data_IF_245155389296
#
_entry.id   IF_245155389296
#
_cell.length_a   1.000
_cell.length_b   1.000
_cell.length_c   1.000
_cell.angle_alpha   90.00
_cell.angle_beta   90.00
_cell.angle_gamma   90.00
#
_symmetry.space_group_name_H-M   'P 1'
#
loop_
_entity.id
_entity.type
_entity.pdbx_description
1 polymer ?
2 non-polymer ?
3 non-polymer ?
4 non-polymer ?
5 non-polymer ?
6 water ?
#
# COMPACT_ATOMS: atom_id res chain seq x y z
N UNK A 14 -3.71 9.55 -22.85
CA UNK A 14 -3.46 9.63 -21.42
C UNK A 14 -3.91 8.35 -20.73
N UNK A 15 -3.59 8.25 -19.44
CA UNK A 15 -3.92 7.06 -18.67
C UNK A 15 -5.42 6.77 -18.70
N UNK A 16 -5.78 5.51 -18.88
CA UNK A 16 -7.17 5.07 -18.82
C UNK A 16 -7.36 4.34 -17.50
N UNK A 17 -8.16 4.87 -16.57
CA UNK A 17 -8.31 4.22 -15.27
C UNK A 17 -8.92 2.84 -15.42
N UNK A 18 -8.34 1.83 -14.78
CA UNK A 18 -8.97 0.49 -14.72
C UNK A 18 -10.33 0.55 -14.05
N UNK A 19 -11.17 -0.47 -14.28
CA UNK A 19 -12.47 -0.52 -13.59
C UNK A 19 -12.28 -0.62 -12.09
N UNK A 20 -13.27 -0.14 -11.35
CA UNK A 20 -13.19 -0.17 -9.89
C UNK A 20 -13.32 -1.59 -9.34
N UNK A 21 -12.53 -1.88 -8.30
CA UNK A 21 -12.69 -3.13 -7.57
C UNK A 21 -13.91 -3.07 -6.67
N UNK A 22 -14.35 -4.20 -6.14
CA UNK A 22 -15.53 -4.21 -5.29
C UNK A 22 -15.28 -3.46 -3.98
N UNK A 23 -16.32 -2.75 -3.53
CA UNK A 23 -16.32 -2.10 -2.23
C UNK A 23 -17.48 -2.67 -1.43
N UNK A 24 -17.18 -3.08 -0.19
CA UNK A 24 -18.20 -3.64 0.68
C UNK A 24 -18.44 -2.71 1.86
N UNK A 25 -19.71 -2.60 2.27
CA UNK A 25 -20.12 -1.79 3.41
C UNK A 25 -20.85 -2.69 4.39
N UNK A 26 -20.12 -3.52 5.12
CA UNK A 26 -20.77 -4.50 6.01
C UNK A 26 -21.64 -3.83 7.05
N UNK A 27 -22.77 -4.46 7.35
CA UNK A 27 -23.56 -4.09 8.51
C UNK A 27 -22.78 -4.39 9.78
N UNK A 28 -23.28 -3.89 10.91
CA UNK A 28 -22.66 -4.23 12.17
C UNK A 28 -22.62 -5.74 12.38
N UNK A 29 -23.68 -6.44 12.01
CA UNK A 29 -23.71 -7.89 12.14
C UNK A 29 -22.59 -8.52 11.32
N UNK A 30 -22.50 -8.17 10.03
CA UNK A 30 -21.46 -8.73 9.17
C UNK A 30 -20.06 -8.36 9.66
N UNK A 31 -19.93 -7.26 10.39
CA UNK A 31 -18.63 -6.75 10.80
C UNK A 31 -18.06 -7.45 12.05
N UNK A 32 -18.77 -8.43 12.61
CA UNK A 32 -18.32 -9.00 13.88
C UNK A 32 -17.02 -9.79 13.72
N UNK A 33 -16.92 -10.61 12.68
CA UNK A 33 -15.73 -11.46 12.49
C UNK A 33 -15.07 -11.21 11.15
N UNK A 34 -13.84 -10.67 11.13
CA UNK A 34 -13.17 -10.39 9.85
C UNK A 34 -12.97 -11.61 8.96
N UNK A 35 -12.50 -12.74 9.51
CA UNK A 35 -12.23 -13.89 8.65
C UNK A 35 -13.52 -14.46 8.09
N UNK A 36 -14.59 -14.47 8.90
CA UNK A 36 -15.88 -14.91 8.38
C UNK A 36 -16.34 -13.99 7.25
N UNK A 37 -16.19 -12.67 7.43
CA UNK A 37 -16.64 -11.75 6.38
C UNK A 37 -15.83 -11.95 5.11
N UNK A 38 -14.51 -12.02 5.24
CA UNK A 38 -13.66 -12.18 4.06
C UNK A 38 -13.96 -13.49 3.36
N UNK A 39 -14.23 -14.54 4.15
CA UNK A 39 -14.59 -15.82 3.55
C UNK A 39 -15.88 -15.77 2.76
N UNK A 40 -16.83 -14.94 3.21
CA UNK A 40 -18.12 -14.82 2.53
C UNK A 40 -18.03 -13.99 1.26
N UNK A 41 -17.20 -12.94 1.27
CA UNK A 41 -17.07 -12.12 0.05
C UNK A 41 -16.12 -12.72 -0.96
N UNK A 42 -15.41 -13.78 -0.59
CA UNK A 42 -14.37 -14.36 -1.44
C UNK A 42 -14.83 -14.69 -2.86
N UNK A 43 -16.04 -15.23 -3.09
CA UNK A 43 -16.42 -15.58 -4.47
C UNK A 43 -16.31 -14.40 -5.42
N UNK A 44 -16.61 -13.19 -4.97
CA UNK A 44 -16.43 -12.02 -5.82
C UNK A 44 -15.02 -11.46 -5.70
N UNK A 45 -14.54 -11.22 -4.49
CA UNK A 45 -13.28 -10.52 -4.33
C UNK A 45 -12.10 -11.31 -4.87
N UNK A 46 -12.14 -12.64 -4.82
CA UNK A 46 -11.00 -13.36 -5.37
C UNK A 46 -10.95 -13.21 -6.89
N UNK A 47 -12.06 -12.87 -7.53
CA UNK A 47 -12.05 -12.65 -8.97
C UNK A 47 -11.54 -11.28 -9.37
N UNK A 48 -11.32 -10.38 -8.40
CA UNK A 48 -10.79 -9.06 -8.67
C UNK A 48 -9.44 -8.83 -8.01
N UNK A 49 -8.97 -9.78 -7.21
CA UNK A 49 -7.66 -9.69 -6.53
C UNK A 49 -7.66 -8.83 -5.29
N UNK A 50 -8.21 -7.62 -5.38
CA UNK A 50 -8.30 -6.71 -4.25
C UNK A 50 -9.75 -6.32 -4.06
N UNK A 51 -10.07 -5.91 -2.83
CA UNK A 51 -11.37 -5.32 -2.55
C UNK A 51 -11.18 -4.30 -1.44
N UNK A 52 -12.18 -3.43 -1.29
CA UNK A 52 -12.16 -2.37 -0.29
C UNK A 52 -13.32 -2.63 0.67
N UNK A 53 -13.09 -2.38 1.96
CA UNK A 53 -14.10 -2.64 2.96
C UNK A 53 -14.24 -1.37 3.79
N UNK A 54 -15.45 -0.80 3.80
CA UNK A 54 -15.77 0.38 4.57
C UNK A 54 -16.44 -0.05 5.86
N UNK A 55 -15.84 0.19 7.02
CA UNK A 55 -16.47 -0.19 8.29
C UNK A 55 -17.72 0.65 8.54
N UNK A 56 -18.57 0.21 9.46
CA UNK A 56 -19.75 1.02 9.83
C UNK A 56 -19.32 2.43 10.20
N UNK A 57 -20.22 3.39 9.95
CA UNK A 57 -19.87 4.80 10.12
C UNK A 57 -19.36 5.11 11.52
N UNK A 58 -19.90 4.44 12.54
CA UNK A 58 -19.51 4.76 13.91
C UNK A 58 -18.23 4.06 14.36
N UNK A 59 -17.66 3.16 13.55
CA UNK A 59 -16.41 2.49 13.91
C UNK A 59 -15.24 3.38 13.58
N UNK A 60 -14.69 4.05 14.59
CA UNK A 60 -13.64 5.05 14.39
C UNK A 60 -12.56 4.87 15.44
N UNK A 61 -11.55 4.04 15.15
CA UNK A 61 -10.48 3.84 16.12
C UNK A 61 -9.68 5.12 16.31
N UNK A 62 -9.16 5.34 17.50
CA UNK A 62 -8.23 6.45 17.69
C UNK A 62 -6.91 6.15 17.00
N UNK A 63 -6.08 7.17 16.86
CA UNK A 63 -4.73 6.98 16.35
C UNK A 63 -3.78 6.89 17.54
N UNK A 64 -3.10 5.76 17.66
CA UNK A 64 -2.42 5.41 18.90
C UNK A 64 -0.90 5.41 18.82
N UNK A 65 -0.30 5.84 17.71
CA UNK A 65 1.15 5.94 17.65
C UNK A 65 1.68 7.01 18.61
N UNK A 66 2.92 6.81 19.07
CA UNK A 66 3.62 7.78 19.90
C UNK A 66 4.12 8.90 19.00
N UNK A 67 3.28 9.94 18.84
CA UNK A 67 3.53 10.97 17.84
C UNK A 67 4.73 11.83 18.23
N UNK A 68 4.92 12.09 19.52
CA UNK A 68 6.00 12.97 19.95
C UNK A 68 7.35 12.48 19.45
N UNK A 69 7.60 11.18 19.55
CA UNK A 69 8.90 10.60 19.25
C UNK A 69 9.00 10.00 17.85
N UNK A 70 7.92 10.02 17.07
CA UNK A 70 7.91 9.37 15.76
C UNK A 70 8.87 10.08 14.82
N UNK A 71 10.00 9.44 14.53
CA UNK A 71 11.01 9.99 13.64
C UNK A 71 11.45 8.90 12.69
N UNK A 72 11.77 9.28 11.46
CA UNK A 72 12.15 8.28 10.46
C UNK A 72 12.89 8.95 9.32
N UNK A 73 13.72 8.16 8.64
CA UNK A 73 14.37 8.62 7.40
C UNK A 73 13.74 7.86 6.24
N UNK A 74 12.89 8.52 5.44
CA UNK A 74 12.18 7.81 4.36
C UNK A 74 13.13 7.47 3.22
N UNK A 75 12.71 6.51 2.41
CA UNK A 75 13.51 6.16 1.26
C UNK A 75 13.18 7.06 0.08
N UNK A 76 14.19 7.37 -0.70
CA UNK A 76 14.03 8.22 -1.86
C UNK A 76 13.55 7.38 -3.04
N UNK A 77 12.59 7.91 -3.79
CA UNK A 77 12.01 7.20 -4.93
C UNK A 77 12.10 8.08 -6.16
N UNK A 78 12.86 7.62 -7.15
CA UNK A 78 12.94 8.30 -8.43
C UNK A 78 11.91 7.66 -9.37
N UNK A 79 10.85 8.42 -9.69
CA UNK A 79 9.71 7.82 -10.38
C UNK A 79 10.11 7.15 -11.69
N UNK A 80 11.03 7.76 -12.44
CA UNK A 80 11.37 7.29 -13.78
C UNK A 80 12.65 6.46 -13.81
N UNK A 81 13.05 5.87 -12.69
CA UNK A 81 14.36 5.21 -12.62
C UNK A 81 14.50 4.09 -13.65
N UNK A 82 13.40 3.37 -13.95
CA UNK A 82 13.50 2.27 -14.90
C UNK A 82 13.59 2.77 -16.33
N UNK A 83 12.67 3.66 -16.72
CA UNK A 83 12.74 4.26 -18.04
C UNK A 83 14.12 4.89 -18.27
N UNK A 84 14.73 5.42 -17.22
CA UNK A 84 16.00 6.10 -17.33
C UNK A 84 17.14 5.17 -17.74
N UNK A 85 17.01 3.87 -17.48
CA UNK A 85 18.09 2.93 -17.83
C UNK A 85 18.49 3.10 -19.30
N UNK A 89 25.10 5.91 -21.65
CA UNK A 89 25.52 7.20 -21.11
C UNK A 89 25.07 7.37 -19.67
N UNK A 90 25.95 7.02 -18.73
CA UNK A 90 25.61 7.16 -17.30
C UNK A 90 25.75 8.60 -16.84
N UNK A 91 24.75 9.07 -16.10
CA UNK A 91 24.77 10.44 -15.60
C UNK A 91 25.93 10.63 -14.62
N UNK A 92 26.51 11.83 -14.64
CA UNK A 92 27.66 12.13 -13.80
C UNK A 92 27.31 11.97 -12.32
N UNK A 93 28.02 11.06 -11.65
CA UNK A 93 27.89 10.85 -10.21
C UNK A 93 26.54 10.23 -9.83
N UNK A 94 26.05 9.31 -10.67
CA UNK A 94 24.85 8.57 -10.28
C UNK A 94 25.09 7.87 -8.94
N UNK A 95 24.01 7.66 -8.19
CA UNK A 95 24.08 7.12 -6.86
C UNK A 95 24.05 8.14 -5.75
N UNK A 96 24.24 9.43 -6.06
CA UNK A 96 24.31 10.49 -5.08
C UNK A 96 23.29 11.59 -5.36
N UNK A 97 22.14 11.25 -5.96
CA UNK A 97 21.22 12.29 -6.41
C UNK A 97 20.69 13.12 -5.25
N UNK A 98 20.20 12.46 -4.20
CA UNK A 98 19.42 13.11 -3.16
C UNK A 98 20.17 13.15 -1.83
N UNK A 99 20.11 14.30 -1.16
CA UNK A 99 20.64 14.42 0.18
C UNK A 99 19.68 13.78 1.19
N UNK A 100 20.24 13.17 2.24
CA UNK A 100 19.45 12.41 3.20
C UNK A 100 18.74 13.36 4.15
N UNK A 101 17.52 13.00 4.55
CA UNK A 101 16.68 13.87 5.36
C UNK A 101 15.88 13.04 6.36
N UNK A 102 16.06 13.31 7.65
CA UNK A 102 15.24 12.71 8.70
C UNK A 102 14.08 13.62 9.05
N UNK A 103 12.91 13.02 9.31
CA UNK A 103 11.70 13.77 9.55
C UNK A 103 11.02 13.32 10.84
N UNK A 104 10.22 14.21 11.40
CA UNK A 104 9.14 13.79 12.28
C UNK A 104 7.88 13.61 11.46
N UNK A 105 6.87 13.00 12.07
CA UNK A 105 5.57 12.90 11.41
C UNK A 105 5.11 14.26 10.94
N UNK A 106 5.31 15.28 11.77
CA UNK A 106 4.88 16.64 11.45
C UNK A 106 5.70 17.22 10.31
N UNK A 107 7.03 17.12 10.38
CA UNK A 107 7.85 17.78 9.37
C UNK A 107 7.75 17.05 8.04
N UNK A 108 7.53 15.74 8.05
CA UNK A 108 7.26 15.04 6.80
C UNK A 108 5.96 15.53 6.18
N UNK A 109 4.93 15.72 7.01
CA UNK A 109 3.66 16.20 6.49
C UNK A 109 3.78 17.60 5.90
N UNK A 110 4.53 18.48 6.55
CA UNK A 110 4.78 19.81 6.01
C UNK A 110 5.47 19.71 4.65
N UNK A 111 6.51 18.87 4.57
CA UNK A 111 7.18 18.66 3.29
C UNK A 111 6.23 18.09 2.24
N UNK A 112 5.40 17.12 2.64
CA UNK A 112 4.54 16.43 1.68
C UNK A 112 3.49 17.38 1.10
N UNK A 113 2.85 18.16 1.96
CA UNK A 113 1.83 19.09 1.49
C UNK A 113 2.45 20.18 0.62
N UNK A 114 3.59 20.74 1.06
CA UNK A 114 4.27 21.74 0.25
C UNK A 114 4.63 21.17 -1.12
N UNK A 115 5.13 19.93 -1.16
CA UNK A 115 5.47 19.35 -2.45
C UNK A 115 4.27 19.32 -3.38
N UNK A 116 3.14 18.81 -2.87
CA UNK A 116 1.99 18.59 -3.73
C UNK A 116 1.35 19.89 -4.16
N UNK A 117 1.19 20.83 -3.22
CA UNK A 117 0.56 22.09 -3.60
C UNK A 117 1.44 22.88 -4.56
N UNK A 118 2.76 22.82 -4.39
CA UNK A 118 3.66 23.44 -5.35
C UNK A 118 3.57 22.76 -6.71
N UNK A 119 3.53 21.43 -6.73
CA UNK A 119 3.53 20.69 -7.98
C UNK A 119 2.29 21.02 -8.81
N UNK A 120 1.12 20.99 -8.19
CA UNK A 120 -0.13 21.19 -8.90
C UNK A 120 -0.63 22.63 -8.87
N UNK A 121 -0.01 23.51 -8.08
CA UNK A 121 -0.42 24.91 -8.01
C UNK A 121 -1.85 25.05 -7.52
N UNK A 122 -2.22 24.24 -6.53
CA UNK A 122 -3.53 24.37 -5.90
C UNK A 122 -3.48 23.69 -4.54
N UNK A 123 -4.45 23.97 -3.67
CA UNK A 123 -4.47 23.33 -2.36
C UNK A 123 -4.57 21.81 -2.50
N UNK A 124 -3.92 21.08 -1.57
CA UNK A 124 -3.71 19.66 -1.78
C UNK A 124 -5.04 18.92 -1.92
N UNK A 125 -6.05 19.31 -1.14
CA UNK A 125 -7.29 18.55 -1.20
C UNK A 125 -8.14 18.89 -2.41
N UNK A 126 -7.75 19.89 -3.20
CA UNK A 126 -8.48 20.26 -4.40
C UNK A 126 -7.96 19.57 -5.66
N UNK A 127 -6.87 18.83 -5.57
CA UNK A 127 -6.31 18.15 -6.73
C UNK A 127 -7.10 16.87 -6.97
N UNK A 128 -7.73 16.71 -8.15
CA UNK A 128 -8.54 15.51 -8.38
C UNK A 128 -7.70 14.26 -8.34
N UNK A 129 -8.26 13.19 -7.75
CA UNK A 129 -7.53 11.92 -7.68
C UNK A 129 -7.16 11.42 -9.07
N UNK A 130 -8.02 11.67 -10.06
CA UNK A 130 -7.74 11.27 -11.43
C UNK A 130 -6.54 12.01 -12.01
N UNK A 131 -6.31 13.25 -11.59
CA UNK A 131 -5.17 14.00 -12.11
C UNK A 131 -3.87 13.50 -11.50
N UNK A 132 -3.83 13.26 -10.20
CA UNK A 132 -2.63 12.70 -9.60
C UNK A 132 -2.31 11.36 -10.27
N UNK A 133 -3.34 10.55 -10.52
CA UNK A 133 -3.14 9.26 -11.16
C UNK A 133 -2.55 9.41 -12.57
N UNK A 134 -3.17 10.27 -13.40
CA UNK A 134 -2.67 10.46 -14.76
C UNK A 134 -1.24 10.99 -14.73
N UNK A 135 -0.94 11.91 -13.82
CA UNK A 135 0.38 12.52 -13.78
C UNK A 135 1.43 11.55 -13.24
N UNK A 136 1.06 10.72 -12.27
CA UNK A 136 1.98 9.71 -11.76
C UNK A 136 2.48 8.80 -12.89
N UNK A 137 1.55 8.27 -13.68
CA UNK A 137 1.97 7.34 -14.73
C UNK A 137 2.69 8.05 -15.85
N UNK A 138 2.35 9.31 -16.14
CA UNK A 138 3.15 10.08 -17.08
C UNK A 138 4.58 10.24 -16.59
N UNK A 139 4.73 10.54 -15.30
CA UNK A 139 6.07 10.80 -14.76
C UNK A 139 6.92 9.54 -14.74
N UNK A 140 6.30 8.39 -14.49
CA UNK A 140 7.03 7.13 -14.42
C UNK A 140 7.70 6.81 -15.76
N UNK A 141 7.09 7.22 -16.86
CA UNK A 141 7.62 6.95 -18.18
C UNK A 141 8.33 8.14 -18.80
N UNK A 142 8.42 9.26 -18.09
CA UNK A 142 8.99 10.48 -18.66
C UNK A 142 10.51 10.48 -18.53
N UNK A 143 11.19 10.76 -19.63
CA UNK A 143 12.63 10.99 -19.60
C UNK A 143 12.97 12.48 -19.55
N UNK A 144 12.00 13.36 -19.83
CA UNK A 144 12.26 14.79 -19.84
C UNK A 144 12.19 15.43 -18.46
N UNK A 145 11.57 14.76 -17.51
CA UNK A 145 11.26 15.34 -16.20
C UNK A 145 11.56 14.29 -15.15
N UNK A 146 12.51 14.59 -14.25
CA UNK A 146 12.90 13.68 -13.18
C UNK A 146 12.26 14.16 -11.89
N UNK A 147 11.21 13.48 -11.45
CA UNK A 147 10.56 13.78 -10.19
C UNK A 147 11.02 12.77 -9.15
N UNK A 148 11.39 13.27 -7.98
CA UNK A 148 11.88 12.44 -6.88
C UNK A 148 11.04 12.74 -5.65
N UNK A 149 10.51 11.69 -5.03
CA UNK A 149 9.74 11.85 -3.80
C UNK A 149 10.35 10.97 -2.71
N UNK A 150 9.73 10.95 -1.54
CA UNK A 150 10.21 10.22 -0.38
C UNK A 150 9.06 9.44 0.25
N UNK A 151 9.35 8.23 0.74
CA UNK A 151 8.31 7.35 1.27
C UNK A 151 8.75 6.81 2.63
N UNK A 152 8.00 7.12 3.67
CA UNK A 152 8.27 6.50 4.96
C UNK A 152 7.71 5.10 5.01
N UNK A 153 8.33 4.18 4.28
CA UNK A 153 7.78 2.84 4.07
C UNK A 153 8.42 1.84 5.03
N UNK A 154 7.66 0.80 5.37
CA UNK A 154 8.21 -0.35 6.08
C UNK A 154 8.80 0.04 7.44
N UNK A 155 8.03 0.83 8.20
CA UNK A 155 8.37 1.19 9.57
C UNK A 155 7.67 0.19 10.48
N UNK A 156 8.41 -0.50 11.34
CA UNK A 156 7.78 -1.51 12.16
C UNK A 156 6.86 -0.88 13.21
N UNK A 157 5.70 -1.50 13.44
CA UNK A 157 4.83 -1.07 14.53
C UNK A 157 5.51 -1.22 15.90
N UNK A 158 6.60 -1.99 15.97
CA UNK A 158 7.31 -2.10 17.25
C UNK A 158 8.02 -0.79 17.62
N UNK A 159 8.42 -0.01 16.62
CA UNK A 159 9.30 1.13 16.86
C UNK A 159 8.60 2.21 17.69
N UNK A 160 7.45 2.68 17.21
CA UNK A 160 6.70 3.72 17.89
C UNK A 160 5.28 3.27 18.21
N UNK A 161 5.00 1.97 18.10
CA UNK A 161 3.67 1.46 18.35
C UNK A 161 2.82 1.39 17.09
N UNK A 162 1.76 0.60 17.19
CA UNK A 162 0.77 0.49 16.14
C UNK A 162 -0.08 1.75 16.09
N UNK A 163 -0.65 2.02 14.91
CA UNK A 163 -1.67 3.05 14.82
C UNK A 163 -2.93 2.70 15.58
N UNK A 164 -3.20 1.40 15.76
CA UNK A 164 -4.30 0.92 16.58
C UNK A 164 -3.91 0.86 18.06
N UNK A 165 -4.85 1.08 18.95
CA UNK A 165 -4.58 0.87 20.37
C UNK A 165 -4.32 -0.60 20.64
N UNK A 166 -3.35 -0.87 21.52
CA UNK A 166 -2.94 -2.23 21.83
C UNK A 166 -2.79 -2.36 23.34
N UNK A 167 -3.35 -3.42 23.91
CA UNK A 167 -3.33 -3.63 25.35
C UNK A 167 -2.04 -4.34 25.77
N UNK A 168 -0.92 -3.70 25.49
CA UNK A 168 0.38 -4.18 25.95
C UNK A 168 0.93 -3.35 27.10
N UNK A 169 0.16 -2.39 27.61
CA UNK A 169 0.58 -1.58 28.73
C UNK A 169 1.60 -0.52 28.43
N UNK A 170 1.93 -0.30 27.15
CA UNK A 170 2.91 0.70 26.78
C UNK A 170 2.32 2.09 26.61
N UNK A 171 1.02 2.18 26.35
CA UNK A 171 0.34 3.46 26.13
C UNK A 171 -1.04 3.42 26.76
N UNK A 172 -1.49 4.56 27.28
CA UNK A 172 -2.80 4.64 27.90
C UNK A 172 -3.89 4.38 26.87
N UNK A 173 -4.91 3.61 27.29
CA UNK A 173 -6.09 3.34 26.48
C UNK A 173 -7.30 3.81 27.26
N UNK A 174 -8.11 4.67 26.65
CA UNK A 174 -9.31 5.17 27.31
C UNK A 174 -10.41 4.12 27.24
N UNK A 175 -11.38 4.17 28.15
CA UNK A 175 -12.44 3.15 28.14
C UNK A 175 -13.14 3.01 26.80
N UNK A 176 -13.48 4.13 26.16
CA UNK A 176 -14.16 4.06 24.87
C UNK A 176 -13.26 3.61 23.74
N UNK A 177 -11.96 3.48 23.99
CA UNK A 177 -11.01 2.98 23.00
C UNK A 177 -10.73 1.48 23.15
N UNK A 178 -11.16 0.88 24.27
CA UNK A 178 -10.81 -0.52 24.50
C UNK A 178 -11.42 -1.44 23.46
N UNK A 179 -12.62 -1.14 22.98
CA UNK A 179 -13.22 -2.00 21.96
C UNK A 179 -12.31 -2.07 20.73
N UNK A 180 -11.61 -0.99 20.42
CA UNK A 180 -10.71 -1.01 19.26
C UNK A 180 -9.46 -1.80 19.55
N UNK A 181 -8.98 -1.79 20.79
CA UNK A 181 -7.85 -2.63 21.14
C UNK A 181 -8.20 -4.11 21.03
N UNK A 182 -9.48 -4.46 21.20
CA UNK A 182 -9.92 -5.84 21.21
C UNK A 182 -10.57 -6.27 19.90
N UNK A 183 -10.79 -5.35 18.98
CA UNK A 183 -11.51 -5.66 17.74
C UNK A 183 -10.73 -6.62 16.87
N UNK A 184 -11.45 -7.56 16.24
CA UNK A 184 -10.84 -8.41 15.25
C UNK A 184 -10.34 -7.68 14.02
N UNK A 185 -10.78 -6.44 13.80
CA UNK A 185 -10.31 -5.63 12.67
C UNK A 185 -9.08 -4.79 13.03
N UNK A 186 -8.71 -4.75 14.30
CA UNK A 186 -7.41 -4.23 14.70
C UNK A 186 -6.33 -5.13 14.12
N UNK A 187 -5.44 -4.58 13.29
CA UNK A 187 -4.51 -5.43 12.53
C UNK A 187 -3.58 -6.21 13.44
N UNK A 188 -3.39 -5.79 14.70
CA UNK A 188 -2.59 -6.58 15.63
C UNK A 188 -3.28 -7.85 16.10
N UNK A 189 -4.58 -7.98 15.82
CA UNK A 189 -5.37 -9.12 16.26
C UNK A 189 -5.74 -10.04 15.10
N UNK A 190 -5.15 -9.83 13.91
CA UNK A 190 -5.35 -10.77 12.82
C UNK A 190 -4.48 -12.01 13.01
N UNK A 191 -4.95 -13.18 12.58
CA UNK A 191 -4.12 -14.39 12.71
C UNK A 191 -2.98 -14.39 11.70
N UNK A 192 -1.79 -14.79 12.16
CA UNK A 192 -0.60 -14.68 11.31
C UNK A 192 0.20 -15.97 11.25
N UNK A 193 -0.19 -16.98 12.03
CA UNK A 193 0.61 -18.19 12.15
C UNK A 193 0.17 -19.20 11.10
N UNK A 194 1.03 -19.44 10.12
CA UNK A 194 0.77 -20.46 9.11
C UNK A 194 0.91 -21.85 9.70
N UNK A 195 -0.03 -22.73 9.34
CA UNK A 195 0.03 -24.12 9.76
C UNK A 195 1.15 -24.85 9.00
N UNK A 196 1.89 -25.69 9.73
CA UNK A 196 2.93 -26.49 9.09
C UNK A 196 3.46 -27.50 10.10
N UNK A 197 4.13 -28.53 9.59
CA UNK A 197 4.83 -29.47 10.45
C UNK A 197 5.97 -28.77 11.18
N UNK A 198 6.72 -27.93 10.47
CA UNK A 198 7.82 -27.20 11.10
C UNK A 198 7.32 -26.39 12.29
N UNK A 199 6.12 -25.82 12.19
CA UNK A 199 5.57 -25.07 13.32
C UNK A 199 5.48 -25.92 14.58
N UNK A 200 5.25 -27.22 14.43
CA UNK A 200 5.20 -28.12 15.58
C UNK A 200 6.56 -28.67 15.95
N UNK A 201 7.50 -28.72 15.01
CA UNK A 201 8.85 -29.17 15.34
C UNK A 201 9.66 -28.03 15.95
N UNK A 202 9.49 -26.82 15.44
CA UNK A 202 10.17 -25.65 15.97
C UNK A 202 9.32 -24.96 17.04
N UNK A 209 5.00 -12.20 13.73
CA UNK A 209 4.79 -11.14 12.75
C UNK A 209 3.90 -10.04 13.31
N UNK A 210 4.26 -8.80 13.03
CA UNK A 210 3.50 -7.63 13.48
C UNK A 210 3.20 -6.73 12.29
N UNK A 211 2.30 -5.77 12.42
CA UNK A 211 2.02 -4.88 11.28
C UNK A 211 3.16 -3.91 11.02
N UNK A 212 3.16 -3.40 9.81
CA UNK A 212 4.13 -2.42 9.33
C UNK A 212 3.40 -1.13 8.96
N UNK A 213 4.13 -0.01 9.07
CA UNK A 213 3.53 1.31 8.90
C UNK A 213 4.10 2.01 7.67
N UNK A 214 3.27 2.85 7.04
CA UNK A 214 3.64 3.50 5.79
C UNK A 214 3.20 4.95 5.84
N UNK A 215 4.16 5.87 5.88
CA UNK A 215 3.86 7.30 5.86
C UNK A 215 4.07 7.79 4.43
N UNK A 216 2.98 8.14 3.75
CA UNK A 216 3.04 8.44 2.34
C UNK A 216 3.01 9.92 2.04
N UNK A 217 3.49 10.27 0.84
CA UNK A 217 3.31 11.58 0.25
C UNK A 217 2.89 11.40 -1.21
N UNK A 218 2.49 12.49 -1.84
CA UNK A 218 2.07 12.44 -3.24
C UNK A 218 3.15 11.75 -4.09
N UNK A 219 2.75 10.75 -4.86
CA UNK A 219 3.53 10.03 -5.85
C UNK A 219 4.41 8.94 -5.22
N UNK A 220 4.50 8.86 -3.89
CA UNK A 220 5.22 7.74 -3.32
C UNK A 220 4.45 6.47 -3.67
N UNK A 221 5.17 5.35 -3.85
CA UNK A 221 4.53 4.25 -4.55
C UNK A 221 5.11 2.90 -4.16
N UNK A 222 4.36 1.84 -4.52
CA UNK A 222 4.82 0.46 -4.39
C UNK A 222 4.57 -0.24 -5.72
N UNK A 223 5.55 -1.01 -6.19
CA UNK A 223 5.41 -1.62 -7.50
C UNK A 223 4.74 -2.99 -7.38
N UNK A 224 4.53 -3.62 -8.55
CA UNK A 224 3.78 -4.87 -8.61
C UNK A 224 4.46 -5.97 -7.81
N UNK A 225 3.69 -6.63 -6.95
CA UNK A 225 4.25 -7.75 -6.19
C UNK A 225 3.12 -8.62 -5.67
N UNK A 226 3.49 -9.84 -5.24
CA UNK A 226 2.65 -10.68 -4.42
C UNK A 226 3.35 -10.89 -3.08
N UNK A 227 2.61 -11.45 -2.11
CA UNK A 227 3.13 -11.62 -0.76
C UNK A 227 3.88 -12.93 -0.62
N UNK A 228 4.83 -12.95 0.33
CA UNK A 228 5.50 -14.19 0.68
C UNK A 228 4.46 -15.26 1.01
N UNK A 229 4.73 -16.48 0.55
CA UNK A 229 3.83 -17.62 0.78
C UNK A 229 2.46 -17.41 0.15
N UNK A 230 2.35 -16.49 -0.82
CA UNK A 230 1.07 -16.14 -1.45
C UNK A 230 0.03 -15.73 -0.41
N UNK A 231 0.46 -15.06 0.65
CA UNK A 231 -0.41 -14.72 1.76
C UNK A 231 -1.47 -13.69 1.36
N UNK A 232 -2.61 -13.76 2.05
CA UNK A 232 -3.50 -12.59 2.15
C UNK A 232 -2.75 -11.42 2.79
N UNK A 233 -3.19 -10.20 2.47
CA UNK A 233 -2.79 -9.05 3.28
C UNK A 233 -4.02 -8.18 3.55
N UNK A 234 -3.96 -7.42 4.63
CA UNK A 234 -5.00 -6.45 4.93
C UNK A 234 -4.32 -5.13 5.28
N UNK A 235 -4.96 -4.04 4.87
CA UNK A 235 -4.34 -2.72 4.88
C UNK A 235 -5.36 -1.71 5.38
N UNK A 236 -4.97 -0.89 6.36
CA UNK A 236 -5.88 0.12 6.90
C UNK A 236 -5.27 1.50 6.75
N UNK A 237 -6.01 2.44 6.18
CA UNK A 237 -5.55 3.82 6.08
C UNK A 237 -6.06 4.58 7.30
N UNK A 238 -5.16 4.87 8.25
CA UNK A 238 -5.55 5.54 9.50
C UNK A 238 -6.06 6.95 9.25
N UNK A 239 -5.37 7.69 8.38
CA UNK A 239 -5.72 9.09 8.12
C UNK A 239 -4.97 9.58 6.90
N UNK A 240 -5.39 10.75 6.41
CA UNK A 240 -4.73 11.42 5.30
C UNK A 240 -5.43 11.22 3.97
N UNK A 241 -4.71 11.60 2.90
CA UNK A 241 -5.25 11.54 1.56
C UNK A 241 -5.20 10.11 1.04
N UNK A 242 -5.96 9.78 0.00
CA UNK A 242 -6.16 8.38 -0.37
C UNK A 242 -4.89 7.69 -0.83
N UNK A 243 -4.92 6.36 -0.74
CA UNK A 243 -3.92 5.49 -1.32
C UNK A 243 -4.57 4.82 -2.52
N UNK A 244 -4.01 5.00 -3.71
CA UNK A 244 -4.60 4.45 -4.92
C UNK A 244 -3.97 3.09 -5.22
N UNK A 245 -4.83 2.10 -5.44
CA UNK A 245 -4.45 0.71 -5.60
C UNK A 245 -4.77 0.19 -7.00
N UNK A 246 -3.95 -0.75 -7.47
CA UNK A 246 -4.27 -1.60 -8.61
C UNK A 246 -4.08 -3.06 -8.19
N UNK A 247 -5.00 -3.89 -8.62
CA UNK A 247 -4.97 -5.31 -8.27
C UNK A 247 -5.27 -6.16 -9.47
N UNK A 248 -4.67 -7.35 -9.48
CA UNK A 248 -4.87 -8.37 -10.50
C UNK A 248 -5.28 -9.66 -9.81
N UNK A 249 -6.38 -10.30 -10.25
CA UNK A 249 -6.81 -11.55 -9.60
C UNK A 249 -5.79 -12.65 -9.82
N UNK A 250 -5.76 -13.59 -8.86
CA UNK A 250 -4.76 -14.64 -8.89
C UNK A 250 -4.86 -15.52 -10.13
N UNK A 251 -6.05 -15.66 -10.73
CA UNK A 251 -6.13 -16.50 -11.92
C UNK A 251 -5.31 -15.93 -13.07
N UNK A 252 -4.93 -14.66 -12.99
CA UNK A 252 -4.14 -13.99 -14.02
C UNK A 252 -2.69 -13.79 -13.62
N UNK A 253 -2.26 -14.41 -12.53
CA UNK A 253 -0.90 -14.18 -12.04
C UNK A 253 0.15 -14.57 -13.07
N UNK A 254 -0.02 -15.75 -13.71
CA UNK A 254 0.97 -16.16 -14.69
C UNK A 254 0.93 -15.26 -15.92
N UNK A 255 -0.25 -14.77 -16.28
CA UNK A 255 -0.35 -13.84 -17.39
C UNK A 255 0.44 -12.57 -17.11
N UNK A 256 0.27 -12.02 -15.91
CA UNK A 256 1.04 -10.82 -15.56
C UNK A 256 2.53 -11.12 -15.62
N UNK A 257 2.94 -12.25 -15.07
CA UNK A 257 4.35 -12.60 -15.05
C UNK A 257 4.91 -12.74 -16.46
N UNK A 258 4.11 -13.27 -17.40
CA UNK A 258 4.56 -13.36 -18.78
C UNK A 258 4.71 -11.99 -19.42
N UNK A 259 3.78 -11.07 -19.17
CA UNK A 259 3.93 -9.71 -19.70
C UNK A 259 5.19 -9.06 -19.13
N UNK A 260 5.44 -9.26 -17.83
CA UNK A 260 6.68 -8.78 -17.23
C UNK A 260 7.89 -9.34 -17.96
N UNK A 261 7.91 -10.65 -18.17
CA UNK A 261 9.04 -11.27 -18.87
C UNK A 261 9.24 -10.63 -20.24
N UNK A 262 8.15 -10.40 -20.97
CA UNK A 262 8.26 -9.86 -22.32
C UNK A 262 8.77 -8.42 -22.30
N UNK A 263 8.25 -7.59 -21.39
CA UNK A 263 8.41 -6.15 -21.49
C UNK A 263 9.33 -5.54 -20.43
N UNK A 264 9.59 -6.24 -19.34
CA UNK A 264 10.44 -5.67 -18.32
C UNK A 264 11.89 -5.66 -18.79
N UNK A 265 12.71 -4.76 -18.24
CA UNK A 265 14.10 -4.64 -18.70
C UNK A 265 14.83 -5.98 -18.72
N UNK A 266 15.51 -6.24 -19.83
CA UNK A 266 16.21 -7.51 -19.99
C UNK A 266 17.22 -7.72 -18.86
N UNK A 267 17.92 -6.65 -18.46
CA UNK A 267 18.93 -6.77 -17.41
C UNK A 267 18.37 -7.40 -16.15
N UNK A 268 17.08 -7.21 -15.89
CA UNK A 268 16.44 -7.76 -14.69
C UNK A 268 15.60 -9.00 -15.00
N UNK A 269 15.61 -9.47 -16.25
CA UNK A 269 14.73 -10.58 -16.63
C UNK A 269 15.07 -11.84 -15.85
N UNK A 270 16.36 -12.15 -15.70
CA UNK A 270 16.81 -13.37 -15.02
C UNK A 270 16.74 -13.29 -13.51
N UNK A 271 16.27 -12.19 -12.95
CA UNK A 271 16.32 -12.07 -11.49
C UNK A 271 15.22 -12.90 -10.84
N UNK A 272 15.51 -13.52 -9.70
CA UNK A 272 14.46 -14.19 -8.92
C UNK A 272 13.33 -13.21 -8.60
N UNK A 273 12.12 -13.75 -8.49
CA UNK A 273 10.95 -12.91 -8.26
C UNK A 273 11.11 -12.03 -7.03
N UNK A 274 11.73 -12.56 -5.97
CA UNK A 274 11.83 -11.79 -4.73
C UNK A 274 12.62 -10.50 -4.93
N UNK A 275 13.59 -10.50 -5.84
CA UNK A 275 14.36 -9.31 -6.16
C UNK A 275 13.73 -8.51 -7.31
N UNK A 276 13.26 -9.19 -8.35
CA UNK A 276 12.62 -8.48 -9.45
C UNK A 276 11.48 -7.61 -8.97
N UNK A 277 10.71 -8.09 -7.98
CA UNK A 277 9.59 -7.35 -7.43
C UNK A 277 9.99 -6.04 -6.78
N UNK A 278 11.28 -5.82 -6.52
CA UNK A 278 11.71 -4.53 -6.00
C UNK A 278 11.62 -3.45 -7.06
N UNK A 279 11.55 -3.82 -8.35
CA UNK A 279 11.60 -2.88 -9.47
C UNK A 279 10.61 -3.26 -10.57
N UNK A 280 9.55 -3.97 -10.25
CA UNK A 280 8.56 -4.34 -11.27
C UNK A 280 7.48 -3.27 -11.38
N UNK A 281 7.88 -2.08 -11.84
CA UNK A 281 6.90 -1.01 -12.08
C UNK A 281 6.36 -1.17 -13.49
N UNK A 282 5.04 -1.12 -13.63
CA UNK A 282 4.43 -1.26 -14.94
C UNK A 282 3.10 -0.53 -14.97
N UNK A 283 2.94 0.32 -15.97
CA UNK A 283 1.69 1.01 -16.19
C UNK A 283 0.54 0.01 -16.30
N UNK A 284 -0.52 0.15 -15.50
CA UNK A 284 -1.65 -0.80 -15.61
C UNK A 284 -2.21 -0.93 -17.02
N UNK A 285 -2.16 0.12 -17.83
CA UNK A 285 -2.71 0.03 -19.19
C UNK A 285 -1.89 -0.92 -20.06
N UNK A 286 -0.58 -1.03 -19.82
CA UNK A 286 0.21 -2.02 -20.55
C UNK A 286 -0.30 -3.42 -20.26
N UNK A 287 -0.53 -3.73 -18.98
CA UNK A 287 -1.06 -5.05 -18.63
C UNK A 287 -2.43 -5.25 -19.28
N UNK A 288 -3.27 -4.23 -19.22
CA UNK A 288 -4.62 -4.34 -19.77
C UNK A 288 -4.58 -4.58 -21.27
N UNK A 289 -3.68 -3.88 -21.98
CA UNK A 289 -3.58 -4.08 -23.42
C UNK A 289 -3.13 -5.49 -23.75
N UNK A 290 -2.42 -6.15 -22.84
CA UNK A 290 -2.01 -7.53 -23.01
C UNK A 290 -3.01 -8.52 -22.44
N UNK A 291 -4.22 -8.08 -22.11
CA UNK A 291 -5.29 -8.96 -21.70
C UNK A 291 -5.33 -9.29 -20.23
N UNK A 292 -4.51 -8.66 -19.42
CA UNK A 292 -4.50 -8.92 -17.97
C UNK A 292 -5.61 -8.10 -17.31
N UNK A 293 -6.49 -8.72 -16.53
CA UNK A 293 -7.52 -7.93 -15.83
C UNK A 293 -6.90 -7.16 -14.67
N UNK A 294 -7.19 -5.85 -14.63
CA UNK A 294 -6.70 -4.95 -13.59
C UNK A 294 -7.89 -4.20 -13.03
N UNK A 295 -7.95 -4.09 -11.71
CA UNK A 295 -8.94 -3.29 -11.01
C UNK A 295 -8.25 -2.23 -10.17
N UNK A 296 -8.93 -1.12 -9.93
CA UNK A 296 -8.35 -0.03 -9.16
C UNK A 296 -9.25 0.32 -7.99
N UNK A 297 -8.69 1.07 -7.03
CA UNK A 297 -9.52 1.72 -6.02
C UNK A 297 -8.76 2.88 -5.38
N UNK A 298 -9.51 3.88 -4.88
CA UNK A 298 -8.94 4.90 -4.00
C UNK A 298 -9.33 4.51 -2.58
N UNK A 299 -8.36 4.06 -1.81
CA UNK A 299 -8.57 3.72 -0.40
C UNK A 299 -8.50 5.01 0.41
N UNK A 300 -9.63 5.40 1.01
CA UNK A 300 -9.72 6.65 1.76
C UNK A 300 -9.54 6.40 3.25
N UNK A 301 -9.36 7.49 3.99
CA UNK A 301 -9.12 7.38 5.42
C UNK A 301 -10.24 6.57 6.08
N UNK A 302 -9.86 5.62 6.92
CA UNK A 302 -10.79 4.77 7.62
C UNK A 302 -11.26 3.55 6.85
N UNK A 303 -10.67 3.27 5.69
CA UNK A 303 -11.06 2.13 4.87
C UNK A 303 -9.96 1.07 4.82
N UNK A 304 -10.41 -0.18 4.69
CA UNK A 304 -9.53 -1.34 4.57
C UNK A 304 -9.41 -1.74 3.11
N UNK A 305 -8.24 -2.22 2.72
CA UNK A 305 -8.06 -2.97 1.47
C UNK A 305 -7.57 -4.37 1.83
N UNK A 306 -8.19 -5.37 1.23
CA UNK A 306 -7.75 -6.76 1.39
C UNK A 306 -7.22 -7.25 0.05
N UNK A 307 -6.06 -7.90 0.08
CA UNK A 307 -5.51 -8.55 -1.11
C UNK A 307 -5.60 -10.05 -0.92
N UNK A 308 -6.05 -10.75 -1.94
CA UNK A 308 -6.27 -12.19 -1.86
C UNK A 308 -5.00 -12.95 -2.25
N UNK A 309 -4.93 -14.24 -1.95
CA UNK A 309 -3.68 -14.99 -2.20
C UNK A 309 -3.25 -14.90 -3.65
N UNK A 310 -1.98 -14.54 -3.85
CA UNK A 310 -1.36 -14.48 -5.17
C UNK A 310 -2.05 -13.45 -6.07
N UNK A 311 -2.63 -12.42 -5.47
CA UNK A 311 -3.17 -11.27 -6.20
C UNK A 311 -2.08 -10.22 -6.32
N UNK A 312 -1.56 -10.00 -7.52
CA UNK A 312 -0.56 -8.96 -7.72
C UNK A 312 -1.18 -7.60 -7.43
N UNK A 313 -0.42 -6.73 -6.78
CA UNK A 313 -0.94 -5.39 -6.50
C UNK A 313 0.19 -4.37 -6.53
N UNK A 314 -0.21 -3.12 -6.77
CA UNK A 314 0.71 -1.99 -6.85
C UNK A 314 -0.11 -0.74 -6.58
N UNK A 315 0.59 0.37 -6.35
CA UNK A 315 -0.21 1.58 -6.09
C UNK A 315 0.68 2.77 -5.78
N UNK A 316 0.00 3.88 -5.46
CA UNK A 316 0.73 5.09 -5.08
C UNK A 316 -0.15 5.92 -4.14
N UNK A 317 0.47 6.85 -3.42
CA UNK A 317 -0.27 7.68 -2.48
C UNK A 317 -0.64 9.02 -3.11
N UNK A 318 -1.87 9.47 -2.86
CA UNK A 318 -2.35 10.74 -3.38
C UNK A 318 -1.75 11.94 -2.66
N UNK A 319 -1.33 11.74 -1.43
CA UNK A 319 -0.78 12.82 -0.62
C UNK A 319 -0.39 12.28 0.74
N UNK A 320 -0.18 13.20 1.68
CA UNK A 320 0.23 12.85 3.04
C UNK A 320 -0.77 11.90 3.67
N UNK A 321 -0.31 10.74 4.08
CA UNK A 321 -1.23 9.78 4.69
C UNK A 321 -0.45 8.78 5.54
N UNK A 322 -1.20 7.89 6.19
CA UNK A 322 -0.61 7.00 7.17
C UNK A 322 -1.34 5.67 7.11
N UNK A 323 -0.65 4.61 6.73
CA UNK A 323 -1.24 3.30 6.52
C UNK A 323 -0.59 2.26 7.44
N UNK A 324 -1.36 1.20 7.71
CA UNK A 324 -0.86 0.07 8.48
C UNK A 324 -1.27 -1.21 7.76
N UNK A 325 -0.36 -2.19 7.71
CA UNK A 325 -0.60 -3.37 6.88
C UNK A 325 -0.01 -4.60 7.55
N UNK A 326 -0.63 -5.76 7.32
CA UNK A 326 -0.11 -7.01 7.85
C UNK A 326 -0.59 -8.16 6.97
N UNK A 327 0.22 -9.21 6.89
CA UNK A 327 -0.19 -10.44 6.22
C UNK A 327 -0.89 -11.31 7.22
N UNK A 328 -2.00 -11.93 6.80
CA UNK A 328 -2.75 -12.79 7.70
C UNK A 328 -3.02 -14.12 7.02
N UNK A 329 -3.38 -15.10 7.85
CA UNK A 329 -3.63 -16.46 7.42
C UNK A 329 -5.08 -16.83 7.69
N UNK A 330 -5.61 -17.74 6.87
CA UNK A 330 -6.98 -18.21 7.07
C UNK A 330 -6.97 -19.69 7.43
X LIG B 1 4.04 -4.29 0.50
X LIG B 1 5.94 -6.22 0.94
X LIG B 1 9.82 -1.95 0.95
X LIG B 1 8.91 -0.95 0.24
X LIG B 1 9.34 -0.24 -0.85
X LIG B 1 7.22 0.88 -1.14
X LIG B 1 7.57 -0.73 0.64
X LIG B 1 3.23 0.97 0.38
X LIG B 1 2.11 0.43 0.55
X LIG B 1 1.08 1.04 0.88
X LIG B 1 2.01 -1.07 0.31
X LIG B 1 0.79 -1.62 -0.11
X LIG B 1 0.73 -2.98 -0.31
X LIG B 1 1.76 -3.83 -0.12
X LIG B 1 2.94 -3.29 0.27
X LIG B 1 3.10 -1.92 0.52
X LIG B 1 5.36 -3.92 0.70
X LIG B 1 6.35 -4.88 0.92
X LIG B 1 4.61 -6.51 0.74
X LIG B 1 3.66 -5.57 0.55
X LIG B 1 7.77 -4.53 1.14
X LIG B 1 8.38 -4.94 2.13
X LIG B 1 8.35 -3.76 0.25
X LIG B 1 9.73 -3.34 0.40
X LIG B 1 8.53 0.67 -1.54
X LIG B 1 6.73 0.17 -0.05
X LIG C 1 1.72 -6.05 -0.47
X LIG D 1 14.04 -3.16 -0.26
X LIG D 1 15.15 -2.26 -0.36
X LIG D 1 13.90 -3.62 1.19
X LIG D 1 13.80 -2.47 2.04
X LIG D 1 15.25 -1.97 -1.28
X LIG E 1 2.40 9.90 22.95
X LIG E 1 3.74 9.68 22.48
X LIG E 1 1.65 10.77 21.95
X LIG E 1 2.38 11.99 21.73
X LIG F 1 6.21 1.79 -17.60
X LIG F 1 5.20 0.80 -17.84
X LIG F 1 7.26 1.23 -16.64
X LIG F 1 8.48 2.00 -16.71
X LIG G 1 5.78 -15.56 -3.08
X LIG G 1 6.64 -14.59 -3.64
X LIG G 1 6.62 -16.78 -2.68
X LIG G 1 6.71 -16.89 -1.28
X LIG G 1 6.00 -18.05 -3.24
X LIG G 1 6.69 -19.15 -2.68
#
# INVERSE_FOLDING_TARGET
HNMAGVGPGGYAAEFVPPPECPVFEPSWEEFTDPLSFIGRIRPLAEKTGICKIRPPKDWQPPFACEVKSFRFTPRVQRLNELEAMTRVRPREAFGFEQAVREYTLQSFGEMADNFKSDYFNMPVHMVPTELVEKEFWRLVSSIEEDVIVEYGADISSKDFGSGFPVKDGRRKILPEEEEYALSGWNLNNMPVLEQSVLAHINVDISGMKVPWLYVGMCFSSFCWHIEDHWSYSINYLHWGEPKTWYGVPSHAAEQLEEVMRELAPELFESQPDLLHQLVTIMNPNVLMEHGVPVYRTNQCAGEFVVTFPRAYHSGFNQGYNFAEAVNFCT
6E7 C10 C13 C20 C21 C22 C24 C26 O01 C02 O03 C04 C05 C06 N07 C08 C09 C11 C12 C14 N15 C16 O17 N18 C19 C23 C25
MN MN
EDO C1 O1 C2 O2 HO1
EDO C1 O1 C2 O2
EDO C1 O1 C2 O2
GOL C1 O1 C2 O2 C3 O3
#
